data_IF_763721339093
#
_entry.id   IF_763721339093
#
_cell.length_a   1.000
_cell.length_b   1.000
_cell.length_c   1.000
_cell.angle_alpha   90.00
_cell.angle_beta   90.00
_cell.angle_gamma   90.00
#
_symmetry.space_group_name_H-M   'P 1'
#
loop_
_entity.id
_entity.type
_entity.pdbx_description
1 polymer ?
#
# COMPACT_ATOMS: atom_id res chain seq x y z
N UNK A 1 16.92 4.20 0.65
CA UNK A 1 14.83 3.92 0.26
C UNK A 1 14.74 2.44 -0.34
N UNK A 2 13.82 1.43 0.45
CA UNK A 2 13.87 0.40 0.53
C UNK A 2 13.51 0.34 -0.70
N UNK A 3 13.79 -1.07 -1.88
CA UNK A 3 12.81 -1.12 -2.96
C UNK A 3 12.86 -3.14 -2.94
N UNK A 4 11.58 -3.24 -3.54
CA UNK A 4 11.47 -4.72 -3.41
C UNK A 4 10.75 -4.95 -5.17
N UNK A 5 11.38 -6.32 -5.73
CA UNK A 5 10.77 -6.96 -6.93
C UNK A 5 10.14 -8.10 -6.60
N UNK A 6 8.45 -8.09 -7.08
CA UNK A 6 7.37 -8.66 -6.67
C UNK A 6 6.53 -8.85 -7.85
N UNK A 7 5.69 -9.88 -8.04
CA UNK A 7 4.27 -10.05 -8.54
C UNK A 7 3.45 -9.85 -7.99
N UNK A 8 2.61 -9.21 -8.52
CA UNK A 8 0.54 -8.57 -8.02
C UNK A 8 0.30 -10.43 -7.65
N UNK A 9 -0.31 -10.31 -5.99
CA UNK A 9 -0.90 -11.95 -6.35
C UNK A 9 -2.29 -11.27 -6.10
N UNK A 10 -3.10 -12.46 -6.34
CA UNK A 10 -4.83 -12.49 -5.67
C UNK A 10 -5.26 -12.25 -4.26
N UNK A 11 -5.36 -11.22 -4.08
CA UNK A 11 -6.05 -10.92 -2.47
C UNK A 11 -7.34 -11.32 -2.19
N UNK A 12 -8.11 -10.81 -0.94
CA UNK A 12 -9.56 -11.46 -0.89
C UNK A 12 -10.28 -10.24 -1.05
N UNK A 13 -10.00 -9.23 -1.82
CA UNK A 13 -10.74 -8.14 -2.57
C UNK A 13 -11.44 -7.40 -1.23
N UNK A 14 -10.87 -7.53 -0.09
CA UNK A 14 -11.88 -7.14 1.08
C UNK A 14 -11.88 -5.19 0.45
N UNK A 15 -10.52 -4.70 0.55
CA UNK A 15 -10.68 -3.40 0.09
C UNK A 15 -11.52 -2.85 -0.82
N UNK A 16 -11.82 -3.43 -2.28
CA UNK A 16 -12.71 -3.22 -2.89
C UNK A 16 -14.36 -3.18 -2.58
N UNK A 17 -14.41 -3.67 -1.44
CA UNK A 17 -15.89 -3.15 -0.87
C UNK A 17 -16.04 -2.37 0.05
N UNK A 18 -15.22 -1.93 0.75
CA UNK A 18 -14.74 -0.75 1.25
C UNK A 18 -14.55 0.75 0.65
N UNK A 19 -14.08 0.32 -0.94
CA UNK A 19 -14.11 1.79 -1.47
C UNK A 19 -12.49 1.86 -1.97
N UNK A 20 -11.15 0.95 -1.43
CA UNK A 20 -9.99 1.05 -1.28
C UNK A 20 -9.46 0.19 -1.82
N UNK A 21 -9.65 0.04 -3.31
CA UNK A 21 -8.87 -1.45 -3.76
C UNK A 21 -7.75 -1.10 -3.72
N UNK A 22 -7.27 -2.57 -3.24
CA UNK A 22 -5.41 -2.49 -3.35
C UNK A 22 -4.86 -3.87 -4.44
N UNK A 23 -3.82 -3.41 -4.78
CA UNK A 23 -2.88 -4.78 -5.31
C UNK A 23 -2.26 -4.78 -4.04
N UNK A 24 -2.30 -6.92 -4.21
CA UNK A 24 -1.22 -7.58 -2.96
C UNK A 24 -0.06 -8.07 -3.51
N UNK A 25 0.52 -8.19 -2.50
CA UNK A 25 1.95 -8.59 -2.83
C UNK A 25 2.80 -9.34 -1.57
N UNK A 26 3.22 -10.45 -1.77
CA UNK A 26 4.02 -11.24 -0.76
C UNK A 26 5.05 -10.63 0.09
N UNK A 27 4.58 -10.19 1.47
CA UNK A 27 6.10 -9.54 2.07
C UNK A 27 6.47 -11.27 2.61
N UNK A 28 8.04 -10.83 2.36
CA UNK A 28 8.62 -11.81 3.10
C UNK A 28 9.96 -11.58 4.27
N UNK A 29 9.56 -12.30 5.07
CA UNK A 29 10.69 -12.20 6.55
C UNK A 29 12.14 -11.07 5.92
N UNK A 30 12.70 -11.57 4.66
CA UNK A 30 14.09 -11.15 4.24
C UNK A 30 13.65 -9.21 3.30
N UNK A 31 12.89 -9.18 3.22
CA UNK A 31 12.54 -7.94 2.83
C UNK A 31 13.18 -6.64 3.66
N UNK A 32 13.40 -7.12 5.04
CA UNK A 32 13.36 -5.85 5.84
C UNK A 32 12.60 -4.95 5.96
N UNK A 33 11.36 -4.50 5.73
CA UNK A 33 10.45 -3.57 5.67
C UNK A 33 9.80 -3.35 6.82
N UNK A 34 9.52 -2.48 7.54
CA UNK A 34 8.86 -1.89 8.97
C UNK A 34 7.50 -1.97 8.73
N UNK A 35 6.85 -2.83 9.64
CA UNK A 35 5.84 -2.99 9.20
C UNK A 35 4.77 -1.72 9.80
N UNK A 36 3.84 -1.61 9.07
CA UNK A 36 2.86 0.19 9.22
C UNK A 36 2.66 0.47 8.31
N UNK A 37 1.98 1.21 7.74
CA UNK A 37 1.64 2.02 6.48
C UNK A 37 3.04 3.25 6.04
N UNK A 38 2.66 2.94 4.91
CA UNK A 38 3.95 3.56 3.83
C UNK A 38 3.14 4.28 2.61
N UNK A 39 3.91 5.63 2.45
CA UNK A 39 4.02 6.04 0.60
C UNK A 39 4.60 5.32 0.01
N UNK A 40 4.30 4.97 -1.17
CA UNK A 40 5.27 4.06 -2.19
C UNK A 40 4.90 4.36 -3.57
N UNK A 41 6.16 3.96 -4.13
CA UNK A 41 5.75 3.92 -5.89
C UNK A 41 5.87 2.73 -6.36
N UNK A 42 4.83 2.62 -7.52
CA UNK A 42 5.06 0.96 -8.17
C UNK A 42 5.07 1.46 -9.45
N UNK A 43 6.29 0.89 -9.93
CA UNK A 43 7.03 1.13 -11.36
C UNK A 43 6.08 0.09 -11.98
N UNK A 44 5.37 -0.17 -13.42
CA UNK A 44 4.60 -1.00 -13.98
C UNK A 44 4.97 -0.72 -15.32
N UNK A 45 5.94 -1.32 -16.20
CA UNK A 45 6.33 -0.87 -17.93
C UNK A 45 7.05 0.19 -18.08
N UNK A 46 7.82 0.73 -17.09
CA UNK A 46 8.25 2.21 -17.31
C UNK A 46 7.12 3.27 -16.48
N UNK A 47 6.12 2.91 -16.09
CA UNK A 47 5.38 3.70 -15.44
C UNK A 47 5.55 4.07 -14.01
N UNK A 48 5.20 4.86 -13.22
CA UNK A 48 5.38 5.13 -12.11
C UNK A 48 3.80 5.54 -11.11
N UNK A 49 3.41 4.91 -10.74
CA UNK A 49 2.44 4.98 -9.86
C UNK A 49 2.41 5.09 -8.30
N UNK A 50 1.75 6.24 -7.40
CA UNK A 50 1.91 6.46 -5.99
C UNK A 50 0.38 6.37 -5.57
N UNK A 51 0.93 5.35 -4.54
CA UNK A 51 -0.10 5.07 -3.46
C UNK A 51 0.52 4.64 -1.93
N UNK A 52 -0.13 4.30 -1.19
CA UNK A 52 -0.27 3.78 0.16
C UNK A 52 -0.19 2.80 0.37
N UNK A 53 0.68 1.82 1.23
CA UNK A 53 0.92 0.58 1.38
C UNK A 53 0.85 0.52 3.21
N UNK A 54 0.14 -0.85 2.93
CA UNK A 54 -0.04 -1.22 4.50
C UNK A 54 0.94 -2.69 4.15
N UNK A 55 2.29 -2.61 4.70
CA UNK A 55 2.93 -3.90 4.87
C UNK A 55 2.94 -4.11 6.38
N UNK A 56 2.30 -5.66 6.74
CA UNK A 56 1.99 -6.39 7.83
C UNK A 56 0.93 -7.01 7.92
N UNK A 57 0.01 -7.78 8.72
CA UNK A 57 -0.92 -8.04 8.82
C UNK A 57 -2.24 -7.53 8.86
N UNK A 58 -3.53 -7.38 7.87
CA UNK A 58 -4.24 -6.91 8.50
C UNK A 58 -5.31 -7.17 9.47
N UNK A 59 -5.09 -6.67 10.90
CA UNK A 59 -5.30 -7.21 12.17
C UNK A 59 -6.89 -7.06 12.12
N UNK A 60 -7.53 -6.14 11.35
CA UNK A 60 -8.74 -5.65 11.45
C UNK A 60 -9.75 -6.77 10.82
N UNK A 61 -9.44 -8.03 10.48
CA UNK A 61 -9.63 -9.01 9.20
C UNK A 61 -8.96 -10.37 9.75
N UNK A 62 -8.68 -10.25 11.10
CA UNK A 62 -7.81 -11.88 11.37
C UNK A 62 -7.51 -12.83 10.63
N UNK A 63 -6.13 -11.88 9.50
CA UNK A 63 -5.58 -12.08 8.87
C UNK A 63 -4.08 -12.52 9.19
N UNK A 64 -3.65 -13.95 9.22
CA UNK A 64 -2.28 -14.37 9.86
C UNK A 64 -1.48 -14.17 8.91
N UNK A 65 -1.50 -13.71 7.59
CA UNK A 65 -0.47 -13.72 6.67
C UNK A 65 0.22 -11.96 6.47
N UNK A 66 1.64 -12.16 6.67
CA UNK A 66 1.87 -10.66 6.30
C UNK A 66 1.64 -10.67 4.93
N UNK A 67 1.20 -9.59 3.81
CA UNK A 67 1.24 -9.17 3.09
C UNK A 67 1.82 -8.03 2.84
N UNK A 68 1.89 -7.01 1.37
CA UNK A 68 1.87 -5.75 1.45
C UNK A 68 0.28 -5.96 0.58
N UNK A 69 -0.41 -4.54 1.02
CA UNK A 69 -0.96 -4.35 0.41
C UNK A 69 -1.42 -2.79 -0.21
N UNK A 70 -1.64 -2.64 -1.41
CA UNK A 70 -1.13 -0.88 -1.80
C UNK A 70 -2.37 -0.60 -2.75
N UNK A 71 -3.09 0.77 -2.45
CA UNK A 71 -3.91 1.46 -2.94
C UNK A 71 -3.01 2.33 -3.37
N UNK A 72 -3.56 2.60 -5.26
CA UNK A 72 -3.00 3.61 -5.90
C UNK A 72 -3.84 4.62 -5.73
N UNK A 73 -3.33 5.66 -5.91
CA UNK A 73 -3.98 7.49 -5.60
C UNK A 73 -4.08 7.40 -6.67
N UNK A 74 -3.83 7.08 -7.87
CA UNK A 74 -4.53 6.93 -9.50
C UNK A 74 -4.93 5.77 -10.12
N UNK A 75 -5.56 5.56 -10.79
CA UNK A 75 -6.36 4.07 -11.54
C UNK A 75 -4.98 3.35 -12.12
N UNK A 76 -4.64 2.11 -11.47
CA UNK A 76 -4.03 1.07 -12.31
C UNK A 76 -4.07 0.71 -13.63
N UNK A 77 -2.98 0.62 -14.26
CA UNK A 77 -3.16 0.29 -15.71
C UNK A 77 -3.78 -1.69 -15.77
N UNK A 78 -4.74 -2.02 -17.18
CA UNK A 78 -4.53 -3.26 -17.42
C UNK A 78 -3.45 -4.45 -17.15
N UNK A 79 -3.44 -5.31 -15.88
CA UNK A 79 -2.37 -6.45 -16.03
C UNK A 79 -1.86 -6.53 -15.58
N UNK A 80 -0.85 -7.66 -14.97
CA UNK A 80 0.34 -8.13 -14.14
C UNK A 80 1.52 -8.99 -14.43
N UNK A 81 2.30 -8.72 -13.58
CA UNK A 81 3.23 -10.00 -13.13
C UNK A 81 4.51 -9.65 -12.74
N UNK A 82 5.14 -8.16 -13.32
CA UNK A 82 6.79 -7.91 -12.30
C UNK A 82 6.37 -6.55 -12.47
N UNK A 83 6.37 -6.25 -11.34
CA UNK A 83 6.48 -4.70 -10.81
C UNK A 83 7.81 -4.38 -9.86
N UNK A 84 7.90 -3.20 -9.59
CA UNK A 84 8.68 -2.32 -8.52
C UNK A 84 8.36 -1.63 -7.52
N UNK A 85 8.24 -2.16 -6.71
CA UNK A 85 7.77 -1.89 -5.71
C UNK A 85 8.83 -0.63 -4.82
N UNK A 86 8.98 0.63 -4.41
CA UNK A 86 10.08 1.39 -3.62
C UNK A 86 8.80 2.01 -2.53
N UNK A 87 9.23 1.83 -1.35
CA UNK A 87 9.08 2.86 -0.27
C UNK A 87 9.57 4.07 0.32
N UNK A 88 8.44 5.01 0.43
CA UNK A 88 9.16 6.27 -0.08
C UNK A 88 9.50 7.01 1.18
N UNK A 89 8.09 6.95 1.79
CA UNK A 89 8.02 7.40 3.61
C UNK A 89 7.08 6.52 4.23
N UNK A 90 7.44 6.13 5.42
CA UNK A 90 6.86 5.72 6.76
C UNK A 90 5.84 6.87 7.19
N UNK A 91 4.60 6.78 7.25
CA UNK A 91 3.61 7.06 7.58
C UNK A 91 3.12 7.22 8.82
N UNK A 92 3.18 5.54 9.66
CA UNK A 92 2.55 5.27 10.67
C UNK A 92 2.87 3.37 11.10
N UNK A 93 2.52 3.06 12.38
CA UNK A 93 2.60 1.56 12.63
C UNK A 93 0.85 0.97 12.10
N UNK A 94 0.60 0.13 12.03
CA UNK A 94 -0.47 -0.85 11.95
C UNK A 94 -1.24 -0.20 13.17
N UNK A 95 -2.83 -0.59 13.15
CA UNK A 95 -3.55 -0.01 14.25
C UNK A 95 -4.94 -0.48 13.77
N UNK A 96 -5.39 -1.25 15.00
CA UNK A 96 -6.53 -2.22 14.23
C UNK A 96 -8.01 -1.31 14.85
N UNK A 97 -9.12 -1.52 13.68
CA UNK A 97 -10.09 -0.47 14.15
C UNK A 97 -11.34 -1.63 14.59
N UNK A 98 -12.31 -1.04 15.68
CA UNK A 98 -13.30 -1.54 15.62
C UNK A 98 -14.85 -1.77 15.00
N UNK A 99 -14.52 -0.70 14.23
CA UNK A 99 -15.12 -0.45 12.94
C UNK A 99 -14.74 0.01 11.38
N UNK A 100 -15.16 -0.68 11.04
CA UNK A 100 -15.42 -0.08 9.19
C UNK A 100 -15.35 1.21 9.32
N UNK A 101 -15.76 2.01 9.65
CA UNK A 101 -16.15 3.70 9.55
C UNK A 101 -14.99 4.23 10.16
N UNK A 102 -14.79 3.71 11.41
CA UNK A 102 -13.14 3.90 12.15
C UNK A 102 -12.05 3.57 10.76
N UNK A 103 -11.53 2.24 10.13
CA UNK A 103 -11.07 2.19 9.19
C UNK A 103 -10.95 3.27 7.86
N UNK A 104 -12.12 3.15 7.30
CA UNK A 104 -12.04 4.20 6.37
C UNK A 104 -11.95 5.64 6.66
N UNK A 105 -12.25 6.00 8.43
CA UNK A 105 -11.26 7.36 8.16
C UNK A 105 -9.97 7.42 8.53
N UNK A 106 -9.37 6.31 8.56
CA UNK A 106 -7.89 6.46 9.15
C UNK A 106 -7.33 6.37 7.37
N UNK A 107 -7.96 5.52 6.58
CA UNK A 107 -7.28 5.33 5.62
C UNK A 107 -7.37 6.88 4.26
N UNK A 108 -8.27 7.29 4.45
CA UNK A 108 -8.83 8.94 4.25
C UNK A 108 -7.40 9.97 4.36
N UNK A 109 -7.15 9.91 5.59
CA UNK A 109 -5.86 10.64 6.14
C UNK A 109 -4.51 10.23 5.64
N UNK A 110 -4.55 8.90 5.66
CA UNK A 110 -3.52 8.45 5.13
C UNK A 110 -2.74 8.20 3.34
N UNK A 111 -4.14 8.57 3.37
CA UNK A 111 -4.10 9.14 1.61
C UNK A 111 -3.45 10.53 1.46
N UNK A 112 -4.55 11.15 2.08
CA UNK A 112 -3.98 13.07 2.36
C UNK A 112 -2.70 13.10 3.10
N UNK A 113 -1.68 12.39 3.63
CA UNK A 113 -0.73 12.68 4.19
C UNK A 113 0.29 12.35 2.88
N UNK A 114 -0.22 11.09 2.44
CA UNK A 114 0.86 10.54 1.19
C UNK A 114 0.49 11.26 0.29
N UNK A 115 -0.51 11.75 -0.18
CA UNK A 115 -0.35 13.19 -1.38
C UNK A 115 -0.09 14.43 -0.99
N UNK A 116 -0.02 14.74 0.10
CA UNK A 116 1.04 15.77 1.09
C UNK A 116 2.55 15.51 0.38
N UNK A 117 2.58 14.70 1.07
CA UNK A 117 4.20 14.35 0.79
C UNK A 117 4.88 14.26 -0.69
N UNK A 118 3.96 13.53 -1.68
CA UNK A 118 4.24 13.92 -2.97
C UNK A 118 4.39 15.18 -3.48
N UNK A 119 4.00 15.99 -3.09
CA UNK A 119 3.20 17.44 -3.25
C UNK A 119 4.63 18.40 -3.14
N UNK A 120 5.56 17.90 -2.11
CA UNK A 120 6.71 18.30 -1.93
C UNK A 120 7.82 18.15 -2.73
N UNK A 121 7.43 16.41 -3.35
CA UNK A 121 8.37 15.65 -4.43
C UNK A 121 8.66 16.48 -5.71
N UNK A 122 7.33 17.22 -6.20
CA UNK A 122 7.72 17.85 -7.48
C UNK A 122 8.85 19.12 -7.17
N UNK A 123 9.79 19.07 -7.45
CA UNK A 123 10.42 20.14 -7.95
C UNK A 123 9.67 21.07 -8.55
N UNK A 124 9.40 22.47 -7.61
CA UNK A 124 8.80 23.68 -8.56
C UNK A 124 9.32 24.28 -9.90
#
# INVERSE_FOLDING_TARGET
MIKIFRKIIKGEKRGKIIGFPTLNFNLKKSDKIKRGVWVVRLKIKGKSYFGAANAGSAKTFDDKKEKIEVHLFSKPPKALKKTELHFLRYLRKTKEFKTIKGLKKQIKKDIKKGLSFLGHLKPR
#
